data_IF_531098155949
#
_entry.id   IF_531098155949
#
_cell.length_a   1.000
_cell.length_b   1.000
_cell.length_c   1.000
_cell.angle_alpha   90.00
_cell.angle_beta   90.00
_cell.angle_gamma   90.00
#
_symmetry.space_group_name_H-M   'P 1'
#
loop_
_entity.id
_entity.type
_entity.pdbx_description
1 polymer ?
#
# COMPACT_ATOMS: atom_id res chain seq x y z
N UNK A 1 -19.01 -48.34 16.89
CA UNK A 1 -18.75 -47.25 16.41
C UNK A 1 -17.59 -46.47 16.76
N UNK A 2 -16.52 -46.93 17.76
CA UNK A 2 -15.31 -46.91 18.32
C UNK A 2 -14.28 -47.59 17.95
N UNK A 3 -13.61 -47.18 17.19
CA UNK A 3 -12.68 -48.58 16.32
C UNK A 3 -11.29 -47.19 17.19
N UNK A 4 -10.38 -48.30 17.71
CA UNK A 4 -8.99 -47.85 18.30
C UNK A 4 -8.45 -46.77 16.99
N UNK A 5 -7.82 -45.78 17.14
CA UNK A 5 -6.61 -45.20 16.34
C UNK A 5 -5.87 -45.91 16.15
N UNK A 6 -5.29 -46.73 14.96
CA UNK A 6 -3.80 -47.02 14.62
C UNK A 6 -2.68 -46.20 14.86
N UNK A 7 -1.56 -47.28 14.23
CA UNK A 7 -0.38 -46.11 14.37
C UNK A 7 -0.12 -45.08 13.49
N UNK A 8 -0.92 -45.14 12.21
CA UNK A 8 -0.34 -44.12 11.48
C UNK A 8 -1.50 -42.82 11.70
N UNK A 9 -2.96 -42.93 11.93
CA UNK A 9 -3.62 -42.89 12.64
C UNK A 9 -3.02 -41.32 13.52
N UNK A 10 -2.45 -42.07 14.47
CA UNK A 10 -1.69 -41.30 15.82
C UNK A 10 -0.71 -40.11 15.07
N UNK A 11 0.24 -40.98 14.00
CA UNK A 11 1.52 -40.02 13.58
C UNK A 11 0.90 -38.82 12.76
N UNK A 12 -0.07 -39.22 12.15
CA UNK A 12 -0.52 -38.23 11.28
C UNK A 12 -1.28 -36.59 12.04
N UNK A 13 -1.96 -37.48 12.56
CA UNK A 13 -2.56 -36.47 14.01
C UNK A 13 -1.62 -35.71 14.92
N UNK A 14 -0.09 -36.01 15.24
CA UNK A 14 0.58 -35.44 16.19
C UNK A 14 1.59 -34.59 14.83
N UNK A 15 1.70 -35.08 13.91
CA UNK A 15 2.19 -34.13 12.88
C UNK A 15 1.38 -33.17 12.49
N UNK A 16 0.04 -33.28 12.62
CA UNK A 16 -0.95 -31.86 12.45
C UNK A 16 -1.59 -31.48 13.16
N UNK A 17 -1.55 -31.69 14.30
CA UNK A 17 -1.31 -30.90 15.51
C UNK A 17 0.11 -29.99 16.21
N UNK A 18 1.36 -30.51 15.89
CA UNK A 18 2.89 -30.04 15.90
C UNK A 18 2.84 -28.53 14.87
N UNK A 19 2.15 -29.21 13.20
CA UNK A 19 2.03 -27.99 12.24
C UNK A 19 0.99 -26.88 12.91
N UNK A 20 -0.38 -27.36 13.47
CA UNK A 20 -1.12 -26.34 13.85
C UNK A 20 -0.70 -25.71 14.92
N UNK A 21 0.26 -25.86 16.10
CA UNK A 21 0.68 -25.27 16.78
C UNK A 21 1.74 -24.54 16.61
N UNK A 22 2.42 -24.93 15.59
CA UNK A 22 3.68 -23.95 15.10
C UNK A 22 3.02 -23.05 14.36
N UNK A 23 2.00 -22.35 13.17
CA UNK A 23 1.37 -21.98 12.52
C UNK A 23 0.49 -20.81 13.63
N UNK A 24 -0.09 -21.28 14.65
CA UNK A 24 -0.90 -20.56 15.79
C UNK A 24 0.18 -19.58 16.65
N UNK A 25 1.76 -20.32 16.94
CA UNK A 25 2.43 -19.49 17.63
C UNK A 25 3.27 -18.39 16.73
N UNK A 26 3.31 -18.67 14.91
CA UNK A 26 3.51 -17.52 14.42
C UNK A 26 2.83 -16.76 14.15
N UNK A 27 1.77 -16.77 14.31
CA UNK A 27 0.53 -15.83 13.50
C UNK A 27 1.56 -13.82 14.70
N UNK A 28 1.30 -14.45 16.14
CA UNK A 28 1.58 -13.34 16.81
C UNK A 28 2.90 -12.92 17.20
N UNK A 29 3.86 -13.98 16.82
CA UNK A 29 4.99 -13.49 15.85
C UNK A 29 5.50 -12.70 15.11
N UNK A 30 4.49 -13.04 14.24
CA UNK A 30 4.36 -11.92 13.03
C UNK A 30 3.85 -10.78 13.41
N UNK A 31 2.85 -10.73 14.14
CA UNK A 31 2.52 -9.46 14.21
C UNK A 31 3.19 -8.70 15.24
N UNK A 32 4.27 -9.15 16.07
CA UNK A 32 5.18 -8.49 16.88
C UNK A 32 6.33 -7.80 16.00
N UNK A 33 6.45 -8.79 15.28
CA UNK A 33 8.03 -8.48 14.63
C UNK A 33 8.11 -8.49 13.16
N UNK A 34 6.99 -8.75 12.86
CA UNK A 34 6.65 -8.54 11.22
C UNK A 34 6.77 -6.96 11.20
N UNK A 35 7.52 -6.57 10.23
CA UNK A 35 7.47 -5.33 9.50
C UNK A 35 6.29 -4.85 8.56
N UNK A 36 4.90 -4.78 8.87
CA UNK A 36 4.30 -4.29 7.88
C UNK A 36 3.07 -3.06 8.03
N UNK A 37 3.67 -2.39 6.99
CA UNK A 37 2.48 -0.74 6.91
C UNK A 37 1.21 -0.71 6.58
N UNK A 38 0.09 -1.39 7.46
CA UNK A 38 -1.16 -1.31 7.79
C UNK A 38 -1.86 -0.11 7.47
N UNK A 39 -3.17 0.42 6.72
CA UNK A 39 -3.68 1.50 7.28
C UNK A 39 -3.78 1.50 8.70
N UNK A 40 -3.66 2.79 9.62
CA UNK A 40 -3.98 2.38 10.37
C UNK A 40 -5.20 3.26 11.17
N UNK A 41 -5.78 4.35 9.73
CA UNK A 41 -6.83 5.09 10.23
C UNK A 41 -7.37 4.90 8.78
N UNK A 42 -8.76 5.47 9.43
CA UNK A 42 -10.07 5.47 7.52
C UNK A 42 -10.71 6.33 7.74
N UNK A 43 -10.55 7.35 6.92
CA UNK A 43 -12.20 8.15 6.71
C UNK A 43 -13.08 7.63 5.82
N UNK A 44 -14.22 8.24 5.92
CA UNK A 44 -15.40 8.34 5.03
C UNK A 44 -15.29 9.92 4.23
N UNK A 45 -14.94 9.91 3.27
CA UNK A 45 -15.11 11.32 1.30
C UNK A 45 -15.73 10.30 0.29
N UNK A 46 -16.12 11.66 -0.12
CA UNK A 46 -16.22 11.32 -1.60
C UNK A 46 -15.16 11.56 -2.13
N UNK A 47 -15.64 10.96 -3.46
CA UNK A 47 -14.59 10.54 -4.96
C UNK A 47 -14.25 12.28 -5.47
N UNK A 48 -15.21 13.20 -5.37
CA UNK A 48 -15.28 14.62 -5.76
C UNK A 48 -14.18 15.08 -4.84
N UNK A 49 -14.55 15.31 -3.26
CA UNK A 49 -13.55 16.17 -1.95
C UNK A 49 -12.53 15.45 -2.38
N UNK A 50 -12.35 13.91 -1.96
CA UNK A 50 -10.75 13.67 -2.11
C UNK A 50 -10.22 13.97 -3.20
N UNK A 51 -10.45 13.91 -4.84
CA UNK A 51 -10.15 15.07 -5.54
C UNK A 51 -9.69 16.47 -5.57
N UNK A 52 -10.27 16.90 -4.77
CA UNK A 52 -10.11 18.60 -4.66
C UNK A 52 -9.11 18.54 -3.82
N UNK A 53 -9.13 17.47 -2.66
CA UNK A 53 -7.79 17.28 -1.89
C UNK A 53 -6.47 16.97 -2.44
N UNK A 54 -6.23 16.28 -3.21
CA UNK A 54 -4.97 15.62 -4.12
C UNK A 54 -4.88 16.97 -4.96
N UNK A 55 -5.63 17.48 -5.46
CA UNK A 55 -5.56 18.49 -6.64
C UNK A 55 -4.59 19.94 -5.65
N UNK A 56 -5.27 20.22 -4.86
CA UNK A 56 -4.75 21.84 -3.82
C UNK A 56 -3.53 20.77 -3.36
N UNK A 57 -3.03 19.80 -2.95
CA UNK A 57 -1.90 19.36 -2.57
C UNK A 57 -0.60 19.26 -3.62
N UNK A 58 -1.32 19.09 -4.62
CA UNK A 58 -0.52 18.81 -5.79
C UNK A 58 0.08 20.66 -6.16
N UNK A 59 -1.29 21.11 -6.08
CA UNK A 59 -0.96 22.88 -6.82
C UNK A 59 0.18 23.12 -5.71
N UNK A 60 0.22 22.95 -4.34
CA UNK A 60 0.94 23.41 -3.48
C UNK A 60 2.49 23.25 -3.42
N UNK A 61 2.99 21.93 -3.76
CA UNK A 61 4.11 21.15 -3.38
C UNK A 61 4.96 20.75 -4.74
N UNK A 62 3.95 20.55 -5.85
CA UNK A 62 4.57 20.39 -7.39
C UNK A 62 6.17 20.86 -7.24
N UNK A 63 6.87 20.17 -8.08
CA UNK A 63 8.78 20.71 -8.16
C UNK A 63 8.98 20.49 -9.45
N UNK A 64 8.50 19.14 -9.97
CA UNK A 64 8.45 19.09 -11.42
C UNK A 64 7.65 18.10 -11.64
N UNK A 65 8.21 17.12 -13.00
CA UNK A 65 6.99 16.48 -13.87
C UNK A 65 8.19 15.16 -14.08
N UNK A 66 7.35 14.35 -14.01
CA UNK A 66 8.28 12.63 -14.72
C UNK A 66 7.19 12.27 -15.83
N UNK A 67 7.94 11.28 -16.05
CA UNK A 67 6.72 10.45 -16.97
C UNK A 67 6.90 8.91 -16.61
N UNK A 68 5.25 8.04 -16.62
CA UNK A 68 4.78 7.50 -16.22
C UNK A 68 4.19 6.62 -17.37
N UNK A 69 4.12 5.24 -17.95
CA UNK A 69 3.71 4.80 -18.81
C UNK A 69 3.29 5.89 -20.56
N UNK A 70 4.25 6.82 -20.64
CA UNK A 70 4.23 7.61 -21.35
C UNK A 70 3.13 8.72 -21.11
N UNK A 71 2.62 9.21 -19.90
CA UNK A 71 1.65 9.84 -19.39
C UNK A 71 2.63 10.92 -18.59
N UNK A 72 2.99 11.91 -18.65
CA UNK A 72 3.48 13.47 -18.22
C UNK A 72 2.51 13.71 -16.72
N UNK A 73 3.38 13.28 -15.26
CA UNK A 73 2.47 14.18 -14.21
C UNK A 73 3.59 14.22 -13.26
N UNK A 74 2.85 15.09 -12.31
CA UNK A 74 3.47 16.35 -11.52
C UNK A 74 3.95 15.53 -10.80
N UNK A 75 5.55 15.90 -10.39
CA UNK A 75 6.09 15.29 -8.86
C UNK A 75 5.95 16.30 -8.06
N UNK A 76 5.89 15.75 -6.99
CA UNK A 76 5.09 16.45 -5.10
C UNK A 76 6.05 16.38 -4.18
N UNK A 77 6.89 17.15 -3.52
CA UNK A 77 7.66 16.92 -2.88
C UNK A 77 7.22 18.05 -1.56
N UNK A 78 6.18 16.73 -0.39
CA UNK A 78 5.75 17.87 0.61
C UNK A 78 6.98 17.70 1.89
N UNK A 79 6.74 18.49 2.86
CA UNK A 79 7.61 18.34 3.94
C UNK A 79 7.48 17.25 4.75
N UNK A 80 8.66 16.76 5.43
CA UNK A 80 8.67 15.20 5.95
C UNK A 80 7.45 16.08 7.33
N UNK A 81 6.78 14.42 7.72
CA UNK A 81 5.80 14.69 8.72
C UNK A 81 4.58 15.28 8.11
N UNK A 82 4.59 15.44 7.11
CA UNK A 82 3.34 15.45 6.29
C UNK A 82 2.30 15.31 6.07
N UNK A 83 1.27 15.02 5.36
CA UNK A 83 -0.03 14.37 5.33
C UNK A 83 0.34 14.54 3.73
N UNK A 84 0.47 13.11 2.83
CA UNK A 84 0.57 13.34 1.26
C UNK A 84 -0.22 12.58 0.73
N UNK A 85 -0.96 12.84 -0.46
CA UNK A 85 -2.00 12.10 -1.18
C UNK A 85 -1.54 11.56 -2.50
N UNK A 86 -2.33 10.22 -2.66
CA UNK A 86 -2.33 9.67 -3.37
C UNK A 86 -4.05 9.29 -4.06
N UNK A 87 -4.15 9.43 -5.22
CA UNK A 87 -5.47 8.93 -5.53
C UNK A 87 -5.07 8.08 -6.75
N UNK A 88 -6.21 6.94 -7.04
CA UNK A 88 -6.32 5.85 -7.84
C UNK A 88 -7.47 6.43 -8.92
N UNK A 89 -7.48 6.13 -10.15
CA UNK A 89 -8.14 6.07 -11.43
C UNK A 89 -7.89 5.34 -12.25
N UNK A 90 -8.68 4.71 -12.95
CA UNK A 90 -8.68 4.14 -14.56
C UNK A 90 -7.62 4.51 -15.24
N UNK A 91 -6.39 4.09 -15.06
CA UNK A 91 -5.21 3.62 -15.02
C UNK A 91 -4.04 3.92 -14.51
N UNK A 92 -4.27 4.57 -13.63
CA UNK A 92 -3.26 5.70 -13.06
C UNK A 92 -3.09 5.91 -11.82
N UNK A 93 -1.71 5.54 -10.83
CA UNK A 93 -1.91 6.53 -9.69
C UNK A 93 -1.44 7.76 -10.03
N UNK A 94 -1.78 8.73 -9.06
CA UNK A 94 -1.84 10.31 -9.25
C UNK A 94 -1.67 11.07 -7.39
N UNK A 95 -0.30 12.00 -7.25
CA UNK A 95 0.58 12.67 -8.32
C UNK A 95 2.09 10.98 -8.15
N UNK A 96 2.98 11.72 -8.41
CA UNK A 96 4.72 11.47 -8.03
C UNK A 96 4.77 11.79 -6.84
N UNK A 97 4.77 11.16 -6.18
CA UNK A 97 5.35 11.58 -4.66
C UNK A 97 7.10 11.35 -4.44
N UNK A 98 7.80 12.50 -4.08
CA UNK A 98 8.78 12.80 -3.78
C UNK A 98 9.04 12.91 -2.08
N UNK A 99 9.87 11.85 -1.64
CA UNK A 99 9.57 11.48 -0.28
C UNK A 99 10.98 11.77 -0.03
N UNK A 100 11.54 11.61 1.46
CA UNK A 100 12.98 12.31 1.92
C UNK A 100 13.45 10.42 2.76
N UNK A 101 13.95 9.82 2.36
CA UNK A 101 14.52 8.65 3.27
C UNK A 101 14.76 8.83 4.33
N UNK A 102 14.13 7.89 5.53
CA UNK A 102 14.28 7.97 6.82
C UNK A 102 13.46 8.87 7.65
N UNK A 103 12.37 9.70 6.73
CA UNK A 103 11.39 10.51 7.13
C UNK A 103 9.94 10.28 7.52
N UNK A 104 9.00 10.71 8.56
CA UNK A 104 8.22 10.02 8.24
C UNK A 104 7.12 10.80 7.48
N UNK A 105 5.94 10.17 7.01
CA UNK A 105 5.02 10.74 6.22
C UNK A 105 3.76 10.00 6.43
N UNK A 106 2.31 10.11 6.47
CA UNK A 106 0.91 10.19 6.82
C UNK A 106 0.61 9.82 5.12
N UNK A 107 0.81 8.93 4.71
CA UNK A 107 -0.07 8.48 3.61
C UNK A 107 -1.32 8.30 3.25
N UNK A 108 -2.36 9.29 2.84
CA UNK A 108 -3.41 8.96 2.51
C UNK A 108 -3.70 8.69 0.91
N UNK A 109 -4.31 7.61 0.66
CA UNK A 109 -4.94 7.07 -0.59
C UNK A 109 -6.42 6.47 -0.51
N UNK A 110 -6.92 7.13 -1.78
CA UNK A 110 -8.34 6.80 -2.25
C UNK A 110 -8.59 6.23 -3.44
N UNK A 111 -9.80 6.11 -4.08
CA UNK A 111 -9.77 5.57 -5.53
C UNK A 111 -11.16 6.64 -5.80
N UNK A 112 -11.13 7.72 -7.03
CA UNK A 112 -12.18 8.17 -7.89
C UNK A 112 -13.53 7.48 -8.38
N UNK A 113 -12.89 5.89 -8.89
CA UNK A 113 -13.62 5.09 -9.40
C UNK A 113 -14.16 4.38 -9.30
N UNK A 114 -13.08 2.75 -9.72
CA UNK A 114 -13.37 1.81 -9.19
C UNK A 114 -12.39 1.55 -7.83
N UNK A 115 -12.37 0.29 -7.64
CA UNK A 115 -11.53 -0.63 -6.42
C UNK A 115 -10.31 -0.64 -7.39
N UNK A 116 -8.99 -0.49 -6.67
CA UNK A 116 -7.79 -0.91 -6.89
C UNK A 116 -7.09 -1.74 -6.22
N UNK A 117 -6.18 -1.85 -6.38
CA UNK A 117 -5.13 -2.86 -5.21
C UNK A 117 -3.91 -1.78 -5.40
N UNK A 118 -3.45 -1.20 -4.17
CA UNK A 118 -2.13 0.03 -3.89
C UNK A 118 -1.00 -1.37 -3.46
N UNK A 119 -0.43 -1.72 -4.13
CA UNK A 119 1.01 -2.09 -3.91
C UNK A 119 2.55 -1.35 -3.66
N UNK A 120 2.99 -1.16 -2.93
CA UNK A 120 4.39 -0.84 -2.72
C UNK A 120 5.35 -1.24 -1.92
N UNK A 121 6.80 -1.60 -2.61
CA UNK A 121 7.69 -2.28 -2.41
C UNK A 121 8.79 -1.00 -2.21
N UNK A 122 9.56 -1.33 -1.33
CA UNK A 122 9.91 -1.88 -0.21
C UNK A 122 9.04 -1.34 1.31
N UNK A 123 8.35 -0.72 0.78
CA UNK A 123 7.70 0.34 2.29
C UNK A 123 6.86 -0.80 2.62
N UNK A 124 6.61 -1.95 2.20
CA UNK A 124 5.78 -3.24 2.39
C UNK A 124 4.22 -2.84 2.63
N UNK A 125 3.50 -1.82 1.53
CA UNK A 125 2.11 -1.76 2.15
C UNK A 125 1.70 -2.38 0.61
N UNK A 126 0.12 -3.13 1.24
CA UNK A 126 -0.59 -3.57 0.40
C UNK A 126 -1.84 -3.63 0.70
N UNK A 127 -2.73 -2.97 0.21
CA UNK A 127 -4.47 -2.69 0.26
C UNK A 127 -4.68 -2.14 -0.83
N UNK A 128 -6.55 -3.01 -0.95
CA UNK A 128 -7.43 -2.56 -1.73
C UNK A 128 -8.31 -1.18 -1.25
N UNK A 129 -7.76 0.03 -2.00
CA UNK A 129 -8.82 1.13 -2.31
C UNK A 129 -9.45 1.22 -3.09
N UNK A 130 -10.75 1.41 -2.48
CA UNK A 130 -11.99 1.81 -2.62
C UNK A 130 -12.69 3.04 -2.87
N UNK A 131 -13.41 3.29 -3.68
CA UNK A 131 -14.21 4.95 -3.57
C UNK A 131 -15.27 5.08 -2.53
N UNK A 132 -14.72 6.19 -1.28
CA UNK A 132 -15.80 6.52 -0.78
C UNK A 132 -14.73 6.48 0.64
N UNK A 133 -13.84 6.28 0.25
CA UNK A 133 -12.64 6.08 1.73
C UNK A 133 -11.76 6.71 1.61
N UNK A 134 -10.92 7.16 2.20
CA UNK A 134 -9.72 7.44 2.45
C UNK A 134 -8.92 7.09 3.62
N UNK A 135 -8.14 5.89 2.96
CA UNK A 135 -7.13 5.10 3.56
C UNK A 135 -5.98 5.59 4.31
N UNK A 136 -5.38 5.97 5.47
CA UNK A 136 -4.09 6.77 6.31
C UNK A 136 -3.13 6.09 6.54
N UNK A 137 -2.34 4.78 6.11
CA UNK A 137 -0.54 4.61 6.46
C UNK A 137 0.33 5.52 6.67
N UNK A 138 0.53 5.33 7.77
CA UNK A 138 1.90 6.07 8.56
C UNK A 138 3.46 4.91 7.64
N UNK A 139 4.60 5.77 7.26
CA UNK A 139 5.53 5.23 6.16
C UNK A 139 6.69 5.98 6.37
N UNK A 140 7.98 5.28 6.33
CA UNK A 140 9.06 5.93 6.59
C UNK A 140 9.52 5.22 5.44
N UNK A 141 10.11 5.65 4.54
CA UNK A 141 11.03 5.24 3.15
C UNK A 141 12.25 5.13 4.01
N UNK A 142 12.77 3.47 3.76
CA UNK A 142 13.99 3.07 4.62
C UNK A 142 15.26 3.08 3.42
N UNK A 143 15.15 3.62 2.42
CA UNK A 143 15.75 3.18 0.64
C UNK A 143 15.58 4.43 -0.18
N UNK A 144 16.37 4.92 -0.44
CA UNK A 144 16.72 5.84 -1.90
C UNK A 144 16.43 5.25 -2.92
N UNK A 145 15.35 5.76 -3.80
CA UNK A 145 15.40 5.20 -5.41
C UNK A 145 14.12 5.66 -5.78
N UNK A 146 13.76 5.07 -7.06
CA UNK A 146 12.42 4.75 -7.43
C UNK A 146 11.69 3.77 -6.97
N UNK A 147 10.39 4.05 -6.81
CA UNK A 147 10.03 2.62 -6.64
C UNK A 147 8.34 2.52 -7.58
N UNK A 148 7.89 1.27 -7.62
CA UNK A 148 6.59 1.39 -8.44
C UNK A 148 5.57 1.19 -7.58
N UNK A 149 4.57 1.82 -7.98
CA UNK A 149 3.35 1.14 -7.57
C UNK A 149 2.63 0.37 -8.09
N UNK A 150 1.93 -0.36 -7.57
CA UNK A 150 1.76 -1.98 -8.81
C UNK A 150 0.18 -1.87 -8.06
N UNK A 151 -1.11 -1.43 -9.03
CA UNK A 151 -2.22 -2.27 -8.69
C UNK A 151 -2.78 -3.70 -8.93
N UNK A 152 -2.30 -4.39 -7.88
CA UNK A 152 -2.89 -5.86 -7.86
C UNK A 152 -3.67 -6.47 -7.54
N UNK A 153 -5.01 -5.73 -7.93
CA UNK A 153 -6.45 -5.93 -7.93
C UNK A 153 -7.15 -5.66 -9.27
N UNK A 154 -7.71 -6.41 -9.80
CA UNK A 154 -8.25 -6.89 -11.18
C UNK A 154 -9.49 -5.15 -11.20
N UNK A 155 -8.70 -4.01 -11.50
CA UNK A 155 -9.11 -2.79 -12.08
C UNK A 155 -9.95 -2.44 -13.69
N UNK A 156 -10.59 -3.50 -13.86
CA UNK A 156 -11.05 -3.60 -15.43
C UNK A 156 -10.19 -3.86 -16.76
N UNK A 157 -10.85 -3.11 -17.99
CA UNK A 157 -9.12 -3.93 -19.06
C UNK A 157 -8.31 -2.53 -19.22
N UNK A 158 -7.11 -3.02 -18.85
CA UNK A 158 -5.77 -2.44 -18.86
C UNK A 158 -5.43 -2.28 -17.61
N UNK A 159 -5.85 -2.77 -16.56
CA UNK A 159 -5.52 -3.05 -15.17
C UNK A 159 -3.84 -3.39 -15.52
N UNK A 160 -3.85 -4.40 -16.61
CA UNK A 160 -2.16 -4.80 -16.30
C UNK A 160 -0.74 -3.34 -16.62
N UNK A 161 -1.70 -2.23 -17.02
CA UNK A 161 -0.87 -1.22 -17.50
C UNK A 161 -0.77 0.10 -16.12
N UNK A 162 -1.99 -0.59 -15.34
CA UNK A 162 -1.55 0.06 -14.16
C UNK A 162 -0.65 0.74 -13.14
N UNK A 163 0.46 1.01 -12.95
CA UNK A 163 1.53 1.40 -12.22
C UNK A 163 2.07 3.03 -12.08
N UNK A 164 2.52 3.30 -11.03
CA UNK A 164 2.54 4.47 -10.40
C UNK A 164 4.07 4.66 -10.17
N UNK A 165 4.63 5.71 -9.43
CA UNK A 165 5.71 6.10 -9.18
C UNK A 165 6.02 6.85 -7.74
N UNK A 166 6.84 6.11 -7.08
CA UNK A 166 7.18 7.11 -5.62
C UNK A 166 8.73 7.18 -6.19
N UNK A 167 9.66 8.44 -5.63
CA UNK A 167 10.75 8.45 -5.90
C UNK A 167 11.23 9.08 -4.11
N UNK A 168 12.18 8.35 -3.82
CA UNK A 168 13.03 8.66 -2.38
C UNK A 168 14.14 8.87 -2.19
N UNK A 169 14.20 10.40 -2.02
CA UNK A 169 16.26 10.81 -1.95
C UNK A 169 16.57 10.21 -0.66
N UNK A 170 17.76 10.81 -0.66
CA UNK A 170 18.29 11.22 0.23
C UNK A 170 18.35 11.87 1.28
N UNK A 171 18.14 11.59 2.60
CA UNK A 171 18.21 12.90 3.67
C UNK A 171 19.29 13.43 3.43
N UNK A 172 18.51 15.04 3.40
CA UNK A 172 19.39 15.88 2.89
C UNK A 172 20.00 16.48 3.90
#
# INVERSE_FOLDING_TARGET
WWKPMGRMEKSWLTVAFVWCVFLTVMMPLWYFYGKQNVPTETYRTSPADYGAKVNAFVEQYTVGEDIVNGVTLPVVAAPPGSDVYIRASTWQWYPILQLEKGQEYRLHISSLDLQHGFSLQPVNINLQVIPGYDYVATITPTSAGEFTIVCNEYCFVGHHTMVGKVIVTEEK
#
